data_IF_306749522559
#
_entry.id   IF_306749522559
#
_cell.length_a   1.000
_cell.length_b   1.000
_cell.length_c   1.000
_cell.angle_alpha   90.00
_cell.angle_beta   90.00
_cell.angle_gamma   90.00
#
_symmetry.space_group_name_H-M   'P 1'
#
loop_
_entity.id
_entity.type
_entity.pdbx_description
1 polymer ?
#
# COMPACT_ATOMS: atom_id res chain seq x y z
N UNK A 1 -16.71 64.18 -36.44
CA UNK A 1 -15.53 64.05 -37.05
C UNK A 1 -14.53 63.30 -36.28
N UNK A 2 -13.33 62.15 -37.31
CA UNK A 2 -12.63 61.55 -36.38
C UNK A 2 -11.80 61.71 -34.96
N UNK A 3 -11.72 60.29 -34.47
CA UNK A 3 -9.87 60.08 -34.32
C UNK A 3 -10.41 58.64 -33.09
N UNK A 4 -10.91 57.60 -33.73
CA UNK A 4 -9.49 56.23 -33.85
C UNK A 4 -8.91 55.85 -32.99
N UNK A 5 -8.74 55.04 -32.09
CA UNK A 5 -8.40 53.52 -32.03
C UNK A 5 -6.98 53.74 -31.22
N UNK A 6 -6.98 52.51 -30.10
CA UNK A 6 -6.83 50.84 -30.01
C UNK A 6 -7.07 50.93 -28.95
N UNK A 7 -7.77 49.49 -28.54
CA UNK A 7 -8.08 48.62 -27.28
C UNK A 7 -7.58 47.59 -27.93
N UNK A 8 -7.07 46.51 -27.36
CA UNK A 8 -6.41 44.92 -27.44
C UNK A 8 -7.28 44.54 -26.19
N UNK A 9 -8.47 44.05 -26.02
CA UNK A 9 -8.75 42.66 -26.49
C UNK A 9 -7.59 41.63 -25.82
N UNK A 10 -8.59 40.63 -24.55
CA UNK A 10 -8.64 39.48 -24.41
C UNK A 10 -9.98 38.98 -23.37
N UNK A 11 -11.06 38.60 -23.84
CA UNK A 11 -11.91 37.18 -23.65
C UNK A 11 -11.89 36.80 -21.88
N UNK A 12 -13.43 37.39 -21.84
CA UNK A 12 -14.27 36.68 -21.19
C UNK A 12 -14.72 35.43 -21.66
N UNK A 13 -15.05 34.18 -20.70
CA UNK A 13 -15.95 33.36 -20.62
C UNK A 13 -16.33 32.91 -19.33
N UNK A 14 -18.14 32.67 -19.31
CA UNK A 14 -18.29 32.78 -17.86
C UNK A 14 -19.28 31.84 -17.60
N UNK A 15 -19.49 30.80 -17.10
CA UNK A 15 -20.74 29.93 -17.05
C UNK A 15 -19.56 29.07 -15.62
N UNK A 16 -20.35 28.67 -14.10
CA UNK A 16 -21.34 29.14 -13.94
C UNK A 16 -21.81 27.21 -13.43
N UNK A 17 -21.41 26.84 -12.52
CA UNK A 17 -21.97 25.60 -11.60
C UNK A 17 -21.33 26.19 -10.27
N UNK A 18 -22.64 25.97 -9.36
CA UNK A 18 -22.34 25.62 -7.69
C UNK A 18 -21.62 24.63 -7.48
N UNK A 19 -20.74 24.46 -6.73
CA UNK A 19 -20.12 23.07 -5.76
C UNK A 19 -20.85 23.58 -4.64
N UNK A 20 -21.39 22.52 -4.72
CA UNK A 20 -22.08 21.84 -3.59
C UNK A 20 -21.17 21.57 -3.12
N UNK A 21 -20.11 22.03 -1.71
CA UNK A 21 -19.79 21.41 -0.67
C UNK A 21 -20.31 20.25 0.12
N UNK A 22 -20.86 18.91 -1.14
CA UNK A 22 -20.62 17.90 -0.28
C UNK A 22 -19.95 17.64 1.14
N UNK A 23 -20.36 17.81 2.67
CA UNK A 23 -20.32 16.81 3.46
C UNK A 23 -18.96 15.83 3.46
N UNK A 24 -18.23 15.46 2.96
CA UNK A 24 -17.60 14.37 2.76
C UNK A 24 -17.03 14.20 3.87
N UNK A 25 -17.16 13.86 5.15
CA UNK A 25 -16.56 13.67 5.72
C UNK A 25 -15.91 11.72 5.48
N UNK A 26 -14.82 11.95 4.78
CA UNK A 26 -14.19 10.70 4.61
C UNK A 26 -13.40 10.54 5.33
N UNK A 27 -13.59 10.24 6.48
CA UNK A 27 -12.50 9.65 7.44
C UNK A 27 -12.79 7.90 7.96
N UNK A 28 -11.58 7.18 7.49
CA UNK A 28 -11.15 5.96 7.83
C UNK A 28 -9.83 5.48 7.02
N UNK A 29 -8.94 6.48 7.27
CA UNK A 29 -7.91 5.54 6.78
C UNK A 29 -7.02 4.37 8.12
N UNK A 30 -7.13 3.70 7.50
CA UNK A 30 -6.25 2.62 8.31
C UNK A 30 -5.88 1.07 7.52
N UNK A 31 -5.10 0.73 6.83
CA UNK A 31 -4.39 -0.31 6.87
C UNK A 31 -3.62 -0.50 8.13
N UNK A 32 -3.99 -1.36 8.81
CA UNK A 32 -3.32 -1.81 9.80
C UNK A 32 -3.20 -2.87 9.87
N UNK A 33 -1.53 -2.95 9.60
CA UNK A 33 -0.77 -4.35 9.24
C UNK A 33 -1.51 -5.65 8.95
N UNK A 34 -2.31 -5.86 8.31
CA UNK A 34 -2.03 -7.13 7.51
C UNK A 34 -0.68 -7.81 6.90
N UNK A 35 -0.46 -8.53 7.62
CA UNK A 35 0.92 -9.28 7.39
C UNK A 35 1.09 -9.60 5.99
N UNK A 36 1.19 -9.53 4.74
CA UNK A 36 0.20 -9.75 3.69
C UNK A 36 0.11 -10.63 3.07
N UNK A 37 1.05 -11.93 3.83
CA UNK A 37 0.96 -13.68 3.10
C UNK A 37 -0.63 -13.83 3.65
N UNK A 38 -1.41 -12.83 4.15
CA UNK A 38 -2.62 -13.64 4.69
C UNK A 38 -3.43 -13.65 3.66
N UNK A 39 -3.75 -14.79 3.30
CA UNK A 39 -5.57 -15.15 2.37
C UNK A 39 -6.72 -14.26 2.94
N UNK A 40 -6.47 -12.90 3.62
CA UNK A 40 -6.96 -12.40 4.46
C UNK A 40 -6.81 -10.87 4.03
N UNK A 41 -7.99 -10.10 4.15
CA UNK A 41 -7.90 -8.77 4.49
C UNK A 41 -8.77 -7.97 5.17
N UNK A 42 -8.65 -7.79 6.14
CA UNK A 42 -9.10 -6.62 6.94
C UNK A 42 -9.76 -5.19 6.49
N UNK A 43 -11.08 -4.80 6.74
CA UNK A 43 -11.50 -3.46 6.48
C UNK A 43 -12.65 -2.90 7.12
N UNK A 44 -12.61 -1.63 7.63
CA UNK A 44 -13.31 -0.96 8.55
C UNK A 44 -15.22 -0.44 8.02
N UNK A 45 -15.96 -0.60 8.44
CA UNK A 45 -17.09 -0.84 8.12
C UNK A 45 -18.07 0.81 9.14
N UNK A 46 -18.10 2.19 8.51
CA UNK A 46 -18.45 3.25 9.36
C UNK A 46 -19.95 3.67 9.66
N UNK A 47 -20.65 1.86 9.59
CA UNK A 47 -22.05 2.10 10.42
C UNK A 47 -22.26 2.65 11.47
N UNK A 48 -21.58 2.40 12.35
CA UNK A 48 -21.74 2.81 13.65
C UNK A 48 -21.45 4.50 14.04
N UNK A 49 -21.10 5.22 13.13
CA UNK A 49 -20.72 6.54 12.83
C UNK A 49 -21.91 7.26 12.70
N UNK A 50 -22.74 6.29 11.76
CA UNK A 50 -24.74 7.24 11.85
C UNK A 50 -25.50 6.52 12.60
N UNK A 51 -24.87 5.99 14.03
CA UNK A 51 -26.27 5.04 14.41
C UNK A 51 -27.33 6.07 14.78
N UNK A 52 -28.51 5.17 14.59
CA UNK A 52 -29.82 5.90 15.19
C UNK A 52 -30.88 4.52 15.41
N UNK A 53 -31.58 4.47 16.49
CA UNK A 53 -32.36 3.68 17.47
C UNK A 53 -33.31 4.34 15.93
N UNK A 54 -34.07 5.08 15.94
CA UNK A 54 -35.29 5.24 15.03
C UNK A 54 -35.31 5.27 13.41
N UNK A 55 -33.86 4.64 12.87
CA UNK A 55 -33.62 4.64 11.36
C UNK A 55 -32.70 3.71 11.11
N UNK A 56 -33.45 3.22 9.84
CA UNK A 56 -32.85 2.11 9.27
C UNK A 56 -31.55 2.56 8.93
N UNK A 57 -30.58 1.85 8.72
CA UNK A 57 -29.18 1.53 7.48
C UNK A 57 -28.61 0.73 7.04
N UNK A 58 -28.39 0.94 5.98
CA UNK A 58 -28.00 0.04 5.03
C UNK A 58 -27.01 -0.07 5.13
N UNK A 59 -26.06 -1.54 4.10
CA UNK A 59 -24.70 -2.03 4.43
C UNK A 59 -24.37 -2.85 3.02
N UNK A 60 -23.53 -2.42 2.13
CA UNK A 60 -23.74 -2.97 0.82
C UNK A 60 -22.22 -3.92 1.18
N UNK A 61 -21.93 -4.46 0.27
CA UNK A 61 -20.29 -5.26 0.07
C UNK A 61 -20.82 -5.30 -1.28
N UNK A 62 -19.59 -5.51 -2.11
CA UNK A 62 -19.29 -6.29 -3.52
C UNK A 62 -17.75 -6.77 -3.32
N UNK A 63 -18.28 -7.75 -4.23
CA UNK A 63 -16.68 -8.31 -4.22
C UNK A 63 -16.86 -9.26 -5.83
N UNK A 64 -15.42 -8.73 -6.69
CA UNK A 64 -14.97 -9.06 -7.88
C UNK A 64 -14.10 -10.02 -8.08
N UNK A 65 -14.49 -11.10 -8.69
CA UNK A 65 -13.15 -11.84 -9.37
C UNK A 65 -12.74 -11.26 -10.73
N UNK A 66 -11.54 -10.76 -11.22
CA UNK A 66 -10.90 -10.28 -11.98
C UNK A 66 -10.23 -11.48 -12.99
N UNK A 67 -9.31 -12.14 -12.32
CA UNK A 67 -8.28 -12.85 -13.09
C UNK A 67 -9.27 -14.33 -13.25
N UNK A 68 -9.67 -15.18 -12.29
CA UNK A 68 -10.02 -16.43 -12.64
C UNK A 68 -11.44 -16.67 -11.41
N UNK A 69 -12.08 -17.71 -11.61
CA UNK A 69 -13.26 -18.18 -10.08
C UNK A 69 -11.97 -18.08 -9.08
N UNK A 70 -12.62 -17.67 -7.81
CA UNK A 70 -12.56 -17.00 -6.71
C UNK A 70 -12.51 -17.62 -5.78
N UNK A 71 -12.66 -18.23 -4.71
CA UNK A 71 -13.21 -19.17 -3.77
C UNK A 71 -13.32 -18.06 -2.17
N UNK A 72 -14.33 -17.26 -2.14
CA UNK A 72 -13.97 -16.34 -0.87
C UNK A 72 -14.76 -16.43 0.14
N UNK A 73 -14.61 -15.59 1.14
CA UNK A 73 -15.22 -15.86 2.65
C UNK A 73 -15.49 -14.61 2.95
N UNK A 74 -16.55 -13.82 3.44
CA UNK A 74 -16.81 -12.78 4.17
C UNK A 74 -16.97 -12.75 5.88
N UNK A 75 -16.06 -12.18 6.66
CA UNK A 75 -16.51 -12.37 8.10
C UNK A 75 -17.04 -10.81 8.99
N UNK A 76 -17.64 -10.66 9.17
CA UNK A 76 -17.95 -9.75 9.62
C UNK A 76 -18.36 -9.48 11.43
N UNK A 77 -18.21 -8.29 11.59
CA UNK A 77 -17.89 -8.39 13.24
C UNK A 77 -18.71 -6.77 13.97
N UNK A 78 -18.76 -7.38 15.40
CA UNK A 78 -19.51 -6.45 16.29
C UNK A 78 -18.25 -5.78 16.96
N UNK A 79 -18.73 -4.49 18.11
CA UNK A 79 -17.30 -3.96 18.55
C UNK A 79 -16.92 -4.68 19.48
N UNK A 80 -17.66 -5.92 19.95
CA UNK A 80 -17.22 -6.55 20.98
C UNK A 80 -16.50 -7.66 20.35
N UNK A 81 -16.18 -7.70 19.36
CA UNK A 81 -15.54 -8.64 18.35
C UNK A 81 -16.08 -10.01 18.41
N UNK A 82 -17.70 -10.12 18.34
CA UNK A 82 -18.31 -11.18 18.13
C UNK A 82 -18.43 -11.19 16.40
N UNK A 83 -18.32 -12.26 15.82
CA UNK A 83 -18.77 -12.29 14.81
C UNK A 83 -20.25 -12.57 14.14
N UNK A 84 -20.69 -11.97 13.45
CA UNK A 84 -22.08 -11.49 12.26
C UNK A 84 -22.28 -12.61 11.64
N UNK A 85 -23.03 -14.27 11.57
CA UNK A 85 -23.14 -14.86 10.95
C UNK A 85 -25.06 -14.65 10.30
N UNK A 86 -25.50 -13.36 10.00
CA UNK A 86 -26.60 -13.26 9.60
C UNK A 86 -26.60 -13.06 7.81
N UNK A 87 -27.29 -13.82 7.66
CA UNK A 87 -27.37 -13.89 6.06
C UNK A 87 -28.48 -12.87 5.54
N UNK A 88 -27.47 -11.75 4.46
CA UNK A 88 -28.14 -10.93 3.72
C UNK A 88 -29.10 -10.77 2.84
N UNK A 89 -29.85 -9.77 3.18
CA UNK A 89 -31.63 -9.65 2.66
C UNK A 89 -31.43 -8.59 1.40
N UNK A 90 -31.87 -9.33 -0.08
CA UNK A 90 -32.24 -8.56 -1.43
C UNK A 90 -33.15 -7.24 -0.95
N UNK A 91 -33.22 -6.67 -1.47
CA UNK A 91 -33.39 -5.11 -1.43
C UNK A 91 -33.27 -3.67 -2.31
N UNK A 92 -35.03 -3.09 -3.00
CA UNK A 92 -34.71 -2.57 -3.85
C UNK A 92 -34.06 -2.90 -5.38
N UNK A 93 -33.65 -4.13 -5.79
CA UNK A 93 -33.26 -4.58 -6.75
C UNK A 93 -31.28 -4.76 -6.64
N UNK A 94 -31.06 -4.56 -5.11
CA UNK A 94 -29.60 -5.24 -4.75
C UNK A 94 -29.71 -6.75 -4.86
N UNK A 95 -29.13 -7.11 -4.74
CA UNK A 95 -28.85 -8.74 -4.89
C UNK A 95 -27.84 -9.31 -3.66
N UNK A 96 -28.23 -10.23 -2.73
CA UNK A 96 -27.62 -10.43 -1.60
C UNK A 96 -27.31 -12.04 -1.62
N UNK A 97 -25.96 -12.74 -2.17
CA UNK A 97 -25.79 -13.59 -2.19
C UNK A 97 -24.61 -14.28 -1.43
N UNK A 98 -23.94 -13.52 -0.22
CA UNK A 98 -23.21 -14.05 0.31
C UNK A 98 -23.76 -14.21 1.96
N UNK A 99 -23.05 -15.20 2.34
CA UNK A 99 -23.33 -15.79 3.51
C UNK A 99 -22.53 -15.50 4.71
N UNK A 100 -22.32 -14.35 5.61
CA UNK A 100 -20.79 -13.84 6.30
C UNK A 100 -20.52 -15.61 7.03
N UNK A 101 -19.07 -15.57 6.88
CA UNK A 101 -18.20 -16.99 7.60
C UNK A 101 -18.61 -18.13 6.55
N UNK A 102 -19.63 -17.99 5.49
CA UNK A 102 -19.05 -19.18 4.30
C UNK A 102 -18.47 -19.20 3.18
N UNK A 103 -18.19 -20.11 3.21
CA UNK A 103 -17.42 -20.16 1.49
C UNK A 103 -18.53 -19.87 0.48
N UNK A 104 -17.80 -18.91 -0.51
CA UNK A 104 -18.80 -18.34 -1.68
C UNK A 104 -17.66 -18.12 -3.25
N UNK A 105 -18.28 -19.02 -4.20
CA UNK A 105 -17.44 -19.27 -5.51
C UNK A 105 -18.06 -18.01 -6.41
N UNK A 106 -16.91 -17.02 -6.56
CA UNK A 106 -17.27 -16.03 -7.25
C UNK A 106 -16.29 -15.85 -8.32
N UNK A 107 -17.60 -16.25 -9.45
CA UNK A 107 -16.95 -16.28 -11.45
C UNK A 107 -15.93 -15.16 -11.42
N UNK A 108 -15.17 -15.78 -12.64
CA UNK A 108 -13.97 -14.48 -13.12
C UNK A 108 -15.64 -14.03 -13.69
N UNK A 109 -14.90 -12.36 -13.79
CA UNK A 109 -15.33 -11.12 -14.59
C UNK A 109 -17.36 -11.01 -13.94
N UNK A 110 -16.98 -11.57 -12.72
CA UNK A 110 -18.44 -11.30 -12.39
C UNK A 110 -18.01 -10.79 -10.61
N UNK A 111 -19.13 -10.12 -9.88
CA UNK A 111 -19.08 -9.78 -8.95
C UNK A 111 -20.69 -10.64 -7.60
N UNK A 112 -20.21 -10.82 -6.60
CA UNK A 112 -21.19 -11.21 -5.90
C UNK A 112 -21.32 -9.93 -4.64
N UNK A 113 -22.79 -9.64 -4.44
CA UNK A 113 -23.00 -8.90 -3.38
C UNK A 113 -23.25 -9.22 -2.03
N UNK A 114 -22.85 -9.09 -0.64
CA UNK A 114 -23.85 -8.41 0.51
C UNK A 114 -24.45 -7.28 0.68
N UNK A 115 -25.59 -7.71 0.94
CA UNK A 115 -26.37 -6.40 1.85
C UNK A 115 -27.21 -6.86 2.86
N UNK A 116 -27.44 -5.84 3.80
CA UNK A 116 -28.49 -6.57 5.18
C UNK A 116 -28.49 -4.73 5.78
N UNK A 117 -30.13 -4.32 5.82
CA UNK A 117 -30.39 -3.35 6.37
C UNK A 117 -30.39 -3.76 7.81
N UNK A 118 -29.59 -2.40 8.68
CA UNK A 118 -30.19 -2.58 10.30
C UNK A 118 -30.53 -1.19 10.64
N UNK A 119 -31.80 -1.63 11.42
CA UNK A 119 -33.10 -0.72 11.91
C UNK A 119 -34.44 -1.60 11.59
N UNK A 120 -35.18 -1.00 12.72
CA UNK A 120 -36.30 -1.75 12.97
C UNK A 120 -36.38 -3.26 13.98
N UNK A 121 -35.11 -3.67 13.84
CA UNK A 121 -34.96 -5.04 14.47
C UNK A 121 -33.87 -5.57 15.57
N UNK A 122 -32.84 -4.33 15.31
CA UNK A 122 -31.47 -4.59 16.05
C UNK A 122 -31.49 -3.23 16.81
N UNK A 123 -31.93 -3.50 18.20
CA UNK A 123 -32.32 -2.31 18.86
C UNK A 123 -31.33 -1.78 19.70
N UNK A 124 -29.83 -1.78 19.43
CA UNK A 124 -28.97 -1.04 19.28
C UNK A 124 -27.66 -1.28 18.68
N UNK A 125 -27.09 0.08 18.88
CA UNK A 125 -25.54 0.34 17.85
C UNK A 125 -24.79 -0.91 18.25
N UNK A 126 -24.46 -1.56 19.26
CA UNK A 126 -23.55 -2.46 19.42
C UNK A 126 -23.81 -3.66 18.90
N UNK A 127 -25.15 -3.95 18.65
CA UNK A 127 -25.46 -5.01 17.47
C UNK A 127 -25.17 -4.94 15.93
N UNK A 128 -24.56 -3.88 15.92
CA UNK A 128 -24.01 -3.61 14.52
C UNK A 128 -22.68 -4.03 13.79
N UNK A 129 -22.30 -3.93 12.52
CA UNK A 129 -21.28 -4.51 11.79
C UNK A 129 -20.45 -3.09 12.28
N UNK A 130 -19.29 -3.70 13.22
CA UNK A 130 -17.72 -2.51 13.33
C UNK A 130 -16.89 -2.75 12.00
N UNK A 131 -16.38 -3.42 11.50
CA UNK A 131 -15.41 -4.24 10.48
C UNK A 131 -15.47 -5.47 10.25
N UNK A 132 -14.98 -5.94 9.22
CA UNK A 132 -14.75 -6.70 8.04
C UNK A 132 -13.36 -7.52 8.27
N UNK A 133 -13.95 -8.57 7.54
CA UNK A 133 -12.41 -9.43 6.74
C UNK A 133 -13.16 -10.45 5.23
N UNK A 134 -12.03 -10.01 4.01
CA UNK A 134 -12.78 -11.29 3.21
C UNK A 134 -10.96 -12.13 3.40
N UNK A 135 -11.60 -13.09 3.54
CA UNK A 135 -10.42 -14.30 3.41
C UNK A 135 -10.69 -15.06 1.84
N UNK A 136 -9.62 -14.99 1.21
CA UNK A 136 -9.74 -15.90 -0.35
C UNK A 136 -9.08 -17.12 -0.54
N UNK A 137 -9.86 -18.52 -0.53
CA UNK A 137 -8.88 -19.70 -0.18
C UNK A 137 -8.27 -19.78 -1.93
N UNK A 138 -8.19 -19.32 -2.72
CA UNK A 138 -7.74 -19.24 -3.92
C UNK A 138 -6.67 -18.48 -4.12
N UNK A 139 -5.41 -19.09 -4.42
CA UNK A 139 -3.80 -18.02 -4.86
C UNK A 139 -4.07 -18.12 -6.50
N UNK A 140 -3.65 -16.43 -6.58
CA UNK A 140 -3.36 -15.94 -7.63
C UNK A 140 -5.16 -15.30 -8.53
N UNK A 141 -5.69 -15.37 -7.62
CA UNK A 141 -6.90 -14.43 -7.46
C UNK A 141 -6.92 -13.25 -7.78
N UNK A 142 -7.24 -12.15 -8.38
CA UNK A 142 -6.95 -10.98 -8.57
C UNK A 142 -8.52 -10.63 -8.01
N UNK A 143 -8.99 -9.84 -6.95
CA UNK A 143 -10.05 -9.39 -6.44
C UNK A 143 -10.35 -7.91 -6.27
N UNK A 144 -11.42 -7.49 -6.74
CA UNK A 144 -11.97 -6.26 -6.49
C UNK A 144 -12.44 -6.27 -5.50
N UNK A 145 -13.24 -5.42 -4.43
CA UNK A 145 -13.95 -5.46 -3.14
C UNK A 145 -13.99 -3.67 -2.76
N UNK A 146 -15.23 -3.21 -2.31
CA UNK A 146 -15.75 -2.15 -1.73
C UNK A 146 -17.45 -2.39 -1.52
N UNK A 147 -17.61 -1.02 -1.21
CA UNK A 147 -19.02 -1.07 -0.60
C UNK A 147 -19.60 0.78 -0.05
N UNK A 148 -20.92 0.29 0.42
CA UNK A 148 -21.03 1.53 1.23
C UNK A 148 -22.04 1.56 2.21
N UNK A 149 -22.01 2.31 3.17
CA UNK A 149 -22.95 2.09 3.80
C UNK A 149 -24.24 3.65 3.73
N UNK A 150 -25.18 3.67 4.02
CA UNK A 150 -26.60 4.20 3.61
C UNK A 150 -27.02 4.42 4.43
N UNK A 151 -28.14 6.11 4.73
CA UNK A 151 -29.27 6.18 5.09
C UNK A 151 -29.34 7.71 5.64
N UNK A 152 -30.82 7.65 6.77
CA UNK A 152 -31.03 8.89 6.74
C UNK A 152 -29.87 10.13 7.95
N UNK A 153 -29.18 9.33 8.30
CA UNK A 153 -28.23 10.29 9.17
C UNK A 153 -26.87 10.45 8.39
N UNK A 154 -26.88 10.05 7.11
CA UNK A 154 -25.31 9.56 5.98
C UNK A 154 -25.23 8.37 5.43
N UNK A 155 -23.82 9.41 4.35
CA UNK A 155 -23.97 7.76 3.76
C UNK A 155 -21.97 7.78 3.56
N UNK A 156 -21.47 6.46 3.43
CA UNK A 156 -19.77 6.56 3.39
C UNK A 156 -19.74 5.60 2.33
N UNK A 157 -18.63 5.83 1.75
CA UNK A 157 -18.16 4.26 0.98
C UNK A 157 -17.24 3.65 1.76
N UNK A 158 -17.51 2.80 1.53
CA UNK A 158 -15.95 1.25 1.69
C UNK A 158 -15.16 1.43 1.13
N UNK A 159 -14.27 1.59 1.26
CA UNK A 159 -12.93 1.55 0.29
C UNK A 159 -12.51 -0.06 0.97
N UNK A 160 -12.12 -0.88 0.29
CA UNK A 160 -11.35 -2.18 0.85
C UNK A 160 -9.89 -2.14 -0.09
N UNK A 161 -8.92 -2.07 -0.02
CA UNK A 161 -7.49 -2.24 -0.25
C UNK A 161 -7.16 -1.20 -1.59
N UNK A 162 -7.70 0.15 -0.61
CA UNK A 162 -8.27 1.59 -1.47
C UNK A 162 -9.03 1.70 -2.59
N UNK A 163 -9.51 0.79 -2.96
CA UNK A 163 -10.26 0.48 -4.83
C UNK A 163 -9.36 0.10 -5.26
N UNK A 164 -8.04 -0.62 -4.94
CA UNK A 164 -7.27 -1.39 -6.28
C UNK A 164 -7.45 -3.25 -5.91
N UNK A 165 -6.96 -3.47 -6.85
CA UNK A 165 -7.17 -5.12 -6.96
C UNK A 165 -6.49 -5.74 -5.93
N UNK A 166 -6.86 -6.52 -4.97
CA UNK A 166 -6.09 -7.10 -4.13
C UNK A 166 -5.68 -8.78 -4.34
N UNK A 167 -4.51 -8.89 -5.04
CA UNK A 167 -3.95 -10.29 -5.37
C UNK A 167 -3.56 -11.19 -4.10
N UNK A 168 -4.09 -12.32 -4.24
CA UNK A 168 -3.60 -13.79 -3.24
C UNK A 168 -2.43 -13.91 -4.21
N UNK A 169 -1.50 -13.26 -4.22
CA UNK A 169 -0.44 -13.38 -5.30
C UNK A 169 0.55 -14.54 -4.16
N UNK A 170 1.23 -15.73 -4.10
CA UNK A 170 2.32 -16.10 -3.82
C UNK A 170 3.52 -15.13 -3.46
N UNK A 171 4.46 -14.23 -3.18
CA UNK A 171 5.59 -13.64 -3.30
C UNK A 171 6.75 -14.67 -3.59
N UNK A 172 6.58 -14.79 -4.35
CA UNK A 172 7.79 -15.57 -5.38
C UNK A 172 8.66 -15.18 -5.78
N UNK A 173 10.01 -14.99 -5.17
CA UNK A 173 10.99 -13.60 -5.74
C UNK A 173 11.40 -14.41 -7.14
N UNK A 174 10.86 -13.47 -8.06
CA UNK A 174 11.29 -13.58 -9.34
C UNK A 174 12.24 -13.07 -10.05
N UNK A 175 13.09 -11.79 -8.99
CA UNK A 175 13.93 -11.28 -8.92
C UNK A 175 15.16 -12.23 -9.89
N UNK A 176 16.02 -11.44 -10.87
CA UNK A 176 16.80 -12.03 -11.23
C UNK A 176 17.85 -11.87 -10.81
N UNK A 177 18.25 -13.49 -10.41
CA UNK A 177 19.39 -14.21 -9.60
C UNK A 177 18.54 -14.12 -7.67
N UNK A 178 19.49 -14.64 -6.81
CA UNK A 178 19.22 -14.74 -5.41
C UNK A 178 18.15 -14.03 -4.69
N UNK A 179 17.98 -12.43 -5.71
CA UNK A 179 17.08 -11.46 -4.99
C UNK A 179 15.55 -11.89 -4.16
N UNK A 180 15.40 -11.81 -2.66
CA UNK A 180 14.55 -12.04 -2.38
C UNK A 180 12.97 -10.71 -2.06
N UNK A 181 13.92 -9.63 -2.45
CA UNK A 181 12.70 -8.74 -3.07
C UNK A 181 12.02 -9.11 -4.77
N UNK A 182 10.85 -8.76 -5.44
CA UNK A 182 10.72 -8.93 -6.16
C UNK A 182 10.57 -7.43 -6.87
N UNK A 183 11.07 -7.63 -7.98
CA UNK A 183 11.03 -6.23 -9.10
C UNK A 183 9.68 -5.42 -8.96
N UNK A 184 10.28 -4.00 -8.00
CA UNK A 184 9.00 -3.76 -7.72
C UNK A 184 8.33 -2.37 -8.64
N UNK A 185 6.78 -2.28 -8.72
CA UNK A 185 6.07 -1.16 -9.62
C UNK A 185 5.41 -0.24 -8.64
N UNK A 186 5.67 -0.43 -7.62
CA UNK A 186 5.02 0.73 -6.71
C UNK A 186 5.33 0.54 -5.01
N UNK A 187 5.42 1.36 -4.02
CA UNK A 187 5.89 0.42 -2.44
C UNK A 187 5.15 -0.37 -2.11
N UNK A 188 3.61 -0.67 -2.81
CA UNK A 188 3.03 -1.71 -2.59
C UNK A 188 3.25 -2.91 -3.49
N UNK A 189 3.72 -2.94 -4.86
CA UNK A 189 3.41 -3.60 -5.74
C UNK A 189 4.68 -4.19 -6.11
N UNK A 190 4.74 -4.89 -6.22
CA UNK A 190 3.87 -6.76 -6.43
C UNK A 190 3.19 -7.23 -5.17
N UNK A 191 4.77 -7.34 -3.99
CA UNK A 191 4.29 -7.66 -3.11
C UNK A 191 5.17 -7.26 -1.67
N UNK A 192 4.91 -6.95 -0.67
CA UNK A 192 5.66 -6.48 0.52
C UNK A 192 5.09 -4.70 0.50
N UNK A 193 6.05 -4.26 1.75
CA UNK A 193 6.44 -3.05 1.30
C UNK A 193 7.43 -1.89 1.50
N UNK A 194 7.48 -0.87 0.25
CA UNK A 194 8.96 -0.30 0.47
C UNK A 194 8.43 1.06 0.99
N UNK A 195 8.96 1.30 2.11
CA UNK A 195 9.11 2.75 2.73
C UNK A 195 10.31 3.12 2.72
N UNK A 196 10.55 4.54 3.12
CA UNK A 196 11.71 5.39 3.05
C UNK A 196 11.81 6.82 4.38
N UNK A 197 12.39 7.13 4.93
CA UNK A 197 12.07 8.20 5.59
C UNK A 197 12.01 9.34 4.99
N UNK A 198 12.19 9.77 3.96
CA UNK A 198 11.67 10.70 3.05
C UNK A 198 12.31 10.61 1.34
N UNK A 199 11.31 11.33 0.64
CA UNK A 199 11.35 10.55 -1.21
C UNK A 199 11.37 12.18 -1.66
N UNK A 200 12.31 12.32 -2.77
CA UNK A 200 12.24 13.72 -2.92
C UNK A 200 11.23 13.74 -4.04
N UNK A 201 10.57 13.31 -4.83
CA UNK A 201 9.61 13.28 -5.52
C UNK A 201 8.81 11.73 -6.09
N UNK A 202 8.29 11.58 -6.78
CA UNK A 202 7.09 10.52 -6.85
C UNK A 202 8.52 9.73 -8.09
N UNK A 203 9.42 10.23 -8.71
CA UNK A 203 10.15 9.64 -9.55
C UNK A 203 11.58 8.71 -9.08
N UNK A 204 11.58 9.08 -7.82
CA UNK A 204 12.55 8.67 -6.96
C UNK A 204 12.08 8.11 -5.14
N UNK A 205 10.89 7.90 -5.53
CA UNK A 205 9.85 6.94 -4.36
C UNK A 205 11.02 5.83 -4.13
N UNK A 206 10.71 5.06 -2.58
CA UNK A 206 11.11 4.36 -2.22
C UNK A 206 11.49 2.67 -3.50
N UNK A 207 10.29 2.41 -3.68
CA UNK A 207 10.15 1.23 -4.48
C UNK A 207 11.59 1.31 -5.89
N UNK A 208 11.63 2.90 -5.93
CA UNK A 208 12.65 2.79 -7.24
C UNK A 208 13.95 2.21 -7.18
N UNK A 209 14.10 1.90 -5.93
CA UNK A 209 15.58 1.11 -5.57
C UNK A 209 15.53 -0.47 -5.39
N UNK A 210 13.83 -0.88 -5.95
CA UNK A 210 13.68 -2.35 -5.90
C UNK A 210 12.94 -2.70 -6.88
N UNK A 211 13.78 -1.93 -7.87
CA UNK A 211 12.87 -2.27 -9.20
C UNK A 211 13.27 -3.12 -10.74
N UNK A 212 14.74 -3.19 -10.05
CA UNK A 212 15.83 -4.55 -10.86
C UNK A 212 16.12 -3.62 -12.14
N UNK A 213 15.94 -2.19 -12.38
CA UNK A 213 16.13 -1.56 -13.45
C UNK A 213 17.31 -0.31 -12.80
N UNK A 214 18.47 0.00 -13.41
CA UNK A 214 19.19 0.96 -13.08
C UNK A 214 19.42 1.78 -14.94
N UNK A 215 18.08 2.59 -14.38
CA UNK A 215 17.88 3.62 -15.55
C UNK A 215 18.70 4.08 -16.02
N UNK A 216 19.66 5.15 -16.90
CA UNK A 216 20.27 6.25 -17.39
C UNK A 216 19.49 7.40 -16.88
N UNK A 217 18.62 7.62 -16.48
CA UNK A 217 17.50 8.57 -15.58
C UNK A 217 17.93 9.30 -14.57
N UNK A 218 18.55 8.91 -13.38
CA UNK A 218 18.54 9.24 -12.39
C UNK A 218 17.85 9.03 -11.47
N UNK A 219 17.31 7.67 -11.75
CA UNK A 219 16.36 7.00 -10.93
C UNK A 219 16.61 6.10 -9.89
N UNK A 220 15.99 5.51 -8.90
CA UNK A 220 16.52 5.21 -7.84
C UNK A 220 15.96 5.93 -6.45
N UNK A 221 15.98 5.31 -5.06
CA UNK A 221 15.99 6.25 -3.98
C UNK A 221 16.37 7.34 -3.97
N UNK A 222 15.78 8.46 -3.75
CA UNK A 222 16.41 9.79 -3.23
C UNK A 222 15.76 9.80 -2.13
N UNK A 223 16.64 11.23 -0.76
CA UNK A 223 16.24 11.20 0.22
C UNK A 223 15.32 13.07 -0.44
N UNK A 224 14.60 14.04 0.47
CA UNK A 224 14.24 14.72 0.27
C UNK A 224 15.78 15.75 0.13
N UNK A 225 15.12 17.01 -0.36
CA UNK A 225 16.70 17.80 -0.63
C UNK A 225 16.80 18.35 0.30
N UNK A 226 18.72 18.33 0.86
CA UNK A 226 19.02 18.63 1.87
C UNK A 226 19.23 17.59 3.05
N UNK A 227 18.95 16.28 2.27
CA UNK A 227 18.92 15.28 3.54
C UNK A 227 19.88 14.74 3.28
N UNK A 228 20.78 14.05 4.59
CA UNK A 228 22.36 13.49 4.14
C UNK A 228 22.23 12.59 4.80
N UNK A 229 20.91 12.23 5.68
CA UNK A 229 21.11 10.81 6.69
C UNK A 229 19.23 10.07 6.41
N UNK A 230 19.34 9.00 6.32
CA UNK A 230 17.78 8.81 5.80
C UNK A 230 17.94 7.12 6.15
N UNK A 231 16.69 6.34 6.10
CA UNK A 231 16.39 4.99 5.87
C UNK A 231 15.91 4.55 4.98
N UNK A 232 15.92 3.36 4.35
CA UNK A 232 15.35 2.80 3.09
C UNK A 232 15.23 1.34 3.73
N UNK A 233 13.53 0.82 3.79
CA UNK A 233 13.11 -0.46 4.45
C UNK A 233 12.30 -1.10 3.35
N UNK A 234 12.76 -2.19 3.69
CA UNK A 234 11.49 -3.37 3.21
C UNK A 234 10.74 -4.29 4.42
N UNK A 235 9.68 -4.29 4.04
CA UNK A 235 8.75 -5.30 5.03
C UNK A 235 7.87 -6.21 4.06
N UNK A 236 8.99 -7.47 3.94
CA UNK A 236 8.33 -8.97 3.90
C UNK A 236 7.38 -9.22 4.25
N UNK A 237 6.46 -9.71 3.09
CA UNK A 237 5.26 -10.16 3.56
C UNK A 237 5.17 -11.69 4.24
N UNK A 238 6.14 -12.16 4.50
CA UNK A 238 6.72 -13.04 5.27
C UNK A 238 7.93 -13.33 5.49
N UNK A 239 8.41 -13.54 6.80
CA UNK A 239 9.35 -13.61 7.13
C UNK A 239 10.45 -14.29 6.69
N UNK A 240 11.90 -13.36 5.58
CA UNK A 240 13.12 -13.95 5.37
C UNK A 240 14.03 -14.17 5.98
N UNK A 241 14.88 -15.15 5.71
CA UNK A 241 16.24 -14.99 6.10
C UNK A 241 17.41 -13.97 5.47
N UNK A 242 17.45 -13.07 5.69
CA UNK A 242 18.47 -12.25 4.73
C UNK A 242 20.26 -12.49 5.20
N UNK A 243 20.71 -12.75 4.54
CA UNK A 243 22.29 -13.00 4.78
C UNK A 243 23.39 -12.10 3.83
N UNK A 244 22.55 -11.42 3.05
CA UNK A 244 23.72 -10.15 2.28
C UNK A 244 22.70 -9.80 1.52
N UNK A 245 23.06 -8.29 1.32
CA UNK A 245 22.44 -6.92 0.43
C UNK A 245 23.81 -6.62 -0.32
N UNK A 246 22.87 -6.03 -1.05
CA UNK A 246 24.02 -5.49 -2.56
C UNK A 246 23.46 -3.78 -2.56
N UNK A 247 24.16 -2.66 -3.25
CA UNK A 247 23.55 -1.73 -3.00
C UNK A 247 24.61 -1.15 -4.23
N UNK A 248 23.89 -0.50 -5.33
CA UNK A 248 24.20 0.29 -6.22
C UNK A 248 23.96 2.02 -6.01
N UNK A 249 24.74 2.44 -6.90
CA UNK A 249 24.59 4.15 -7.04
C UNK A 249 23.82 4.46 -8.45
N UNK A 250 23.29 5.39 -7.84
CA UNK A 250 22.10 6.14 -9.30
C UNK A 250 22.89 6.09 -10.05
N UNK A 251 22.53 5.73 -11.58
CA UNK A 251 22.78 5.78 -13.10
C UNK A 251 22.82 7.73 -13.00
N UNK A 252 23.69 8.06 -13.38
CA UNK A 252 23.62 9.44 -13.79
C UNK A 252 25.10 9.94 -14.86
N UNK A 253 24.54 10.41 -15.92
CA UNK A 253 25.92 11.09 -16.84
C UNK A 253 26.92 11.71 -16.26
N UNK A 254 26.94 11.97 -15.16
CA UNK A 254 27.92 12.38 -13.79
C UNK A 254 27.98 11.35 -13.10
N UNK A 255 28.95 10.92 -13.32
CA UNK A 255 29.35 9.79 -12.26
C UNK A 255 29.93 10.14 -10.81
N UNK A 256 30.46 11.32 -10.69
CA UNK A 256 31.36 12.25 -9.50
C UNK A 256 30.00 12.39 -8.48
N UNK A 257 28.70 12.80 -8.73
CA UNK A 257 27.82 12.76 -8.56
C UNK A 257 26.94 11.72 -7.78
N UNK A 258 27.40 11.10 -8.50
CA UNK A 258 26.07 9.46 -8.55
C UNK A 258 27.48 9.05 -7.19
N UNK A 259 28.69 9.01 -7.21
CA UNK A 259 29.29 8.48 -5.61
C UNK A 259 29.17 9.51 -5.08
N UNK A 260 29.05 10.88 -4.89
CA UNK A 260 29.20 11.20 -3.58
C UNK A 260 27.80 10.86 -2.88
N UNK A 261 26.50 10.93 -3.91
CA UNK A 261 24.92 10.63 -3.14
C UNK A 261 24.88 9.22 -2.53
N UNK A 262 26.06 8.45 -2.60
CA UNK A 262 26.13 6.92 -2.21
C UNK A 262 26.13 7.18 -0.67
N UNK A 263 26.10 5.64 -0.40
CA UNK A 263 25.65 5.71 1.48
C UNK A 263 27.52 5.28 1.83
N UNK A 264 27.81 6.10 2.74
CA UNK A 264 29.59 5.82 3.57
C UNK A 264 29.29 5.39 5.01
N UNK A 265 28.17 5.54 5.62
CA UNK A 265 28.06 5.17 6.88
C UNK A 265 26.77 4.36 6.85
N UNK A 266 26.46 3.33 7.56
CA UNK A 266 25.26 3.17 8.04
C UNK A 266 25.64 1.48 9.02
N UNK A 267 23.71 1.12 9.06
CA UNK A 267 23.72 0.14 9.98
C UNK A 267 22.78 -0.81 8.92
N UNK A 268 22.61 -2.20 8.40
CA UNK A 268 21.45 -2.79 8.36
C UNK A 268 20.75 -3.48 9.34
N UNK A 269 19.99 -3.61 9.79
CA UNK A 269 18.88 -3.81 10.79
C UNK A 269 17.52 -4.90 10.31
N UNK A 270 17.01 -5.04 11.05
CA UNK A 270 16.23 -5.85 11.20
C UNK A 270 14.88 -5.76 12.20
N UNK A 271 13.40 -5.49 12.00
CA UNK A 271 12.81 -6.01 12.95
C UNK A 271 12.14 -7.22 13.70
N UNK A 272 12.42 -7.25 15.33
CA UNK A 272 12.19 -8.28 15.90
C UNK A 272 10.70 -8.45 16.80
N UNK A 273 9.86 -7.36 16.29
CA UNK A 273 8.74 -6.73 16.97
C UNK A 273 8.28 -5.56 17.65
N UNK A 274 9.42 -5.21 18.25
CA UNK A 274 9.80 -4.09 19.39
C UNK A 274 10.59 -3.07 18.90
N UNK A 275 11.94 -3.51 18.20
CA UNK A 275 12.99 -2.73 18.33
C UNK A 275 13.42 -3.57 16.88
N UNK A 276 14.54 -2.79 16.37
CA UNK A 276 15.61 -2.93 15.17
C UNK A 276 16.85 -3.29 15.59
N UNK A 277 16.91 -4.64 15.38
CA UNK A 277 18.40 -5.27 15.66
C UNK A 277 18.92 -4.80 14.74
N UNK A 278 20.50 -4.48 14.56
CA UNK A 278 21.18 -4.60 13.89
C UNK A 278 22.10 -5.93 13.37
N UNK A 279 22.19 -5.83 12.25
CA UNK A 279 22.78 -7.23 11.77
C UNK A 279 23.70 -7.14 11.16
N UNK A 280 24.21 -5.85 10.43
CA UNK A 280 25.16 -5.09 9.68
C UNK A 280 25.72 -3.97 10.15
N UNK A 281 27.03 -3.41 10.19
CA UNK A 281 27.63 -2.41 10.34
C UNK A 281 28.86 -2.00 9.70
N UNK A 282 28.58 -0.80 8.97
CA UNK A 282 29.21 -0.28 7.79
C UNK A 282 29.85 0.74 8.03
N UNK A 283 31.22 1.60 7.57
CA UNK A 283 31.44 3.02 7.96
C UNK A 283 32.35 3.25 6.98
N UNK A 284 32.83 4.72 6.46
CA UNK A 284 33.54 5.09 6.08
C UNK A 284 34.05 4.46 4.51
N UNK A 285 33.08 3.85 4.10
CA UNK A 285 32.82 3.08 2.44
C UNK A 285 32.75 4.31 1.41
N UNK A 286 33.80 4.75 0.71
CA UNK A 286 33.93 5.51 0.12
C UNK A 286 34.33 5.44 -1.63
N UNK A 287 34.72 4.04 -1.82
CA UNK A 287 35.24 3.34 -3.42
C UNK A 287 34.35 2.90 -3.71
N UNK A 288 33.00 3.73 -3.80
CA UNK A 288 32.16 3.47 -4.64
C UNK A 288 32.68 3.55 -6.59
N UNK A 289 32.41 2.73 -6.78
CA UNK A 289 32.55 2.52 -8.41
C UNK A 289 30.88 2.61 -9.18
N UNK A 290 30.82 3.22 -9.98
CA UNK A 290 29.69 3.63 -11.25
C UNK A 290 29.36 2.65 -11.74
N UNK A 291 27.93 2.30 -11.70
CA UNK A 291 27.38 1.07 -12.42
C UNK A 291 27.75 -0.64 -11.90
N UNK A 292 29.00 -0.32 -10.46
CA UNK A 292 28.80 -1.95 -9.75
C UNK A 292 27.87 -1.87 -8.90
N UNK A 293 27.35 -2.93 -8.58
CA UNK A 293 26.72 -3.63 -7.26
C UNK A 293 27.86 -4.03 -6.34
N UNK A 294 27.89 -3.33 -5.16
CA UNK A 294 28.67 -4.03 -4.10
C UNK A 294 27.98 -4.70 -2.95
N UNK A 295 28.12 -5.95 -2.94
CA UNK A 295 27.72 -6.89 -1.99
C UNK A 295 28.49 -6.73 -0.61
N UNK A 296 27.11 -6.53 0.69
CA UNK A 296 27.94 -7.14 1.70
C UNK A 296 27.05 -8.06 2.75
N UNK A 297 27.85 -9.25 2.75
CA UNK A 297 27.54 -10.41 3.92
C UNK A 297 27.61 -10.21 5.33
N UNK A 298 27.01 -10.91 6.22
CA UNK A 298 26.16 -11.07 7.25
C UNK A 298 25.87 -12.73 7.80
N UNK A 299 26.02 -12.86 9.07
CA UNK A 299 25.50 -13.87 9.33
C UNK A 299 24.47 -13.93 10.02
N UNK A 300 23.32 -14.38 9.91
CA UNK A 300 21.97 -14.36 9.91
C UNK A 300 21.28 -16.16 10.04
N UNK A 301 20.63 -16.49 10.96
CA UNK A 301 19.72 -17.43 11.07
C UNK A 301 18.36 -17.36 11.05
N UNK A 302 17.86 -15.96 11.21
CA UNK A 302 16.48 -15.30 12.24
C UNK A 302 15.78 -15.24 10.82
N UNK A 303 15.04 -15.54 10.79
CA UNK A 303 13.45 -14.91 9.65
C UNK A 303 12.84 -13.33 10.26
N UNK A 304 12.94 -12.75 9.57
CA UNK A 304 12.51 -11.49 9.78
C UNK A 304 11.79 -10.44 9.02
N UNK A 305 10.66 -10.24 9.41
CA UNK A 305 9.51 -9.63 8.48
C UNK A 305 9.85 -8.04 7.97
N UNK A 306 11.03 -7.50 8.52
CA UNK A 306 11.36 -6.08 8.51
C UNK A 306 13.07 -5.99 7.93
N UNK A 307 13.57 -5.45 7.04
CA UNK A 307 14.80 -5.25 7.02
C UNK A 307 14.59 -3.57 6.62
N UNK A 308 15.92 -3.10 7.20
CA UNK A 308 16.28 -1.52 6.16
C UNK A 308 17.79 -1.00 6.42
N UNK A 309 18.57 -0.54 5.28
CA UNK A 309 19.19 0.22 5.96
C UNK A 309 19.11 1.86 6.40
N UNK A 310 19.74 1.92 7.53
CA UNK A 310 19.74 3.07 8.43
C UNK A 310 20.90 4.18 8.22
N UNK A 311 21.26 4.88 7.34
CA UNK A 311 22.33 6.17 6.77
C UNK A 311 22.77 6.80 7.63
N UNK A 312 23.61 7.12 7.85
CA UNK A 312 24.18 8.02 9.28
C UNK A 312 25.17 8.98 8.11
N UNK A 313 25.52 8.68 7.16
CA UNK A 313 26.45 9.55 6.37
C UNK A 313 26.39 9.11 4.80
N UNK A 314 26.73 10.34 3.86
CA UNK A 314 27.11 9.48 2.94
C UNK A 314 28.57 10.32 2.08
N UNK A 315 28.64 9.91 0.90
CA UNK A 315 29.66 9.94 0.52
C UNK A 315 30.26 11.54 0.12
N UNK A 316 29.65 12.42 0.53
CA UNK A 316 30.14 13.77 0.14
C UNK A 316 29.07 14.94 0.05
N UNK A 317 27.68 13.96 -1.07
CA UNK A 317 26.83 15.07 -1.01
C UNK A 317 25.97 15.94 -0.18
N UNK A 318 25.90 17.32 -0.11
CA UNK A 318 24.86 18.20 0.51
C UNK A 318 23.14 17.95 0.12
N UNK A 319 23.09 17.20 -1.07
CA UNK A 319 21.68 17.47 -1.34
C UNK A 319 20.91 16.20 -0.99
N UNK A 320 21.36 15.05 -1.07
CA UNK A 320 20.62 13.64 -1.07
C UNK A 320 21.57 12.51 -0.99
N UNK A 321 20.92 11.68 -0.59
CA UNK A 321 21.13 10.29 -0.12
C UNK A 321 20.87 9.73 -1.45
N UNK A 322 21.23 8.72 -2.27
CA UNK A 322 20.73 7.92 -3.49
C UNK A 322 21.14 6.32 -3.47
N UNK A 323 20.53 5.74 -3.22
CA UNK A 323 20.29 4.31 -3.84
C UNK A 323 19.79 3.99 -5.13
N UNK A 324 20.94 3.70 -5.95
CA UNK A 324 20.60 3.57 -7.51
C UNK A 324 19.54 1.99 -7.52
N UNK A 325 20.48 1.03 -6.96
CA UNK A 325 18.97 -0.25 -6.90
C UNK A 325 20.32 -1.13 -5.48
N UNK A 326 18.97 -1.88 -5.00
CA UNK A 326 19.46 -2.72 -3.96
C UNK A 326 18.66 -3.89 -4.05
N UNK A 327 19.22 -4.98 -3.45
CA UNK A 327 18.74 -6.90 -3.07
C UNK A 327 18.81 -6.92 -1.88
N UNK A 328 18.03 -7.70 -1.51
CA UNK A 328 18.12 -8.47 -0.09
C UNK A 328 18.69 -9.93 -0.58
N UNK A 329 19.40 -10.71 -0.16
CA UNK A 329 19.88 -11.95 -0.52
C UNK A 329 19.95 -13.02 0.43
N UNK A 330 19.33 -14.13 0.27
CA UNK A 330 19.92 -15.50 1.21
C UNK A 330 21.19 -15.84 1.63
N UNK A 331 22.06 -15.64 0.63
CA UNK A 331 23.36 -15.98 0.83
C UNK A 331 24.92 -15.21 0.26
#
# INVERSE_FOLDING_TARGET
MSKLVRCLLSFVILFGTVGILSKDQSFAVASLDGGENSNTIYFTIPLNSFCSKSQVMELSLNVTSLTNNAELSIHLFKKNGDEINTQGTSYDGIESEIIPGASTTVKKDTTVVYHLAYGGMYENCSERVYYGKIVSNTTGSSILAGGWVDGAKGNATILINNGEPWTNKSCNSSGEGNDLVPTMTSNFAPCGQVSASTEFSPLNAAWTAFNDTIESSGRGWHTEKNITSGWLEYAFHSPQVVRAYTLQTQNSPNNTVSVARAPKTWTFEAWNGQEWIVLDSQSNITNWVYSESKKFSFTNEKAYSKYRINITANNGSVEHIVIGEMQLLPN
#
